data_IF_373374495202
#
_entry.id   IF_373374495202
#
_cell.length_a   1.000
_cell.length_b   1.000
_cell.length_c   1.000
_cell.angle_alpha   90.00
_cell.angle_beta   90.00
_cell.angle_gamma   90.00
#
_symmetry.space_group_name_H-M   'P 1'
#
loop_
_entity.id
_entity.type
_entity.pdbx_description
1 polymer ?
#
# COMPACT_ATOMS: atom_id res chain seq x y z
N UNK A 1 -77.72 -9.18 15.33
CA UNK A 1 -77.01 -8.37 14.33
C UNK A 1 -76.53 -6.87 14.75
N UNK A 2 -76.11 -6.84 16.23
CA UNK A 2 -76.32 -5.40 16.48
C UNK A 2 -74.83 -5.48 17.93
N UNK A 3 -74.11 -6.37 18.08
CA UNK A 3 -73.47 -6.34 19.96
C UNK A 3 -71.63 -6.49 18.68
N UNK A 4 -71.38 -6.41 17.86
CA UNK A 4 -69.87 -6.79 17.52
C UNK A 4 -69.50 -5.53 16.74
N UNK A 5 -69.88 -4.38 16.49
CA UNK A 5 -70.02 -3.05 15.79
C UNK A 5 -69.37 -1.63 17.05
N UNK A 6 -70.30 -1.79 18.38
CA UNK A 6 -69.80 -0.66 19.00
C UNK A 6 -68.89 -1.14 20.02
N UNK A 7 -68.66 -2.36 20.39
CA UNK A 7 -66.98 -2.77 20.82
C UNK A 7 -65.89 -2.36 20.12
N UNK A 8 -65.70 -2.43 18.96
CA UNK A 8 -64.83 -2.50 17.97
C UNK A 8 -64.44 -0.45 18.17
N UNK A 9 -66.24 0.06 17.87
CA UNK A 9 -65.80 1.55 17.61
C UNK A 9 -65.10 2.24 19.06
N UNK A 10 -65.31 1.72 20.11
CA UNK A 10 -65.04 2.44 21.68
C UNK A 10 -63.58 2.33 21.81
N UNK A 11 -62.80 0.95 21.13
CA UNK A 11 -61.39 0.66 21.54
C UNK A 11 -60.70 1.24 20.23
N UNK A 12 -61.32 1.71 19.28
CA UNK A 12 -60.77 2.96 17.91
C UNK A 12 -60.19 4.05 18.76
N UNK A 13 -61.52 4.42 19.68
CA UNK A 13 -61.17 6.30 19.63
C UNK A 13 -60.00 5.84 21.18
N UNK A 14 -60.56 4.98 21.65
CA UNK A 14 -59.15 4.78 22.98
C UNK A 14 -57.82 4.50 22.75
N UNK A 15 -57.48 4.01 21.18
CA UNK A 15 -55.99 4.19 20.51
C UNK A 15 -55.98 5.16 20.19
N UNK A 16 -56.93 5.95 19.27
CA UNK A 16 -56.39 7.15 18.93
C UNK A 16 -56.09 8.11 19.77
N UNK A 17 -56.63 8.13 20.29
CA UNK A 17 -56.17 9.45 22.21
C UNK A 17 -54.89 9.12 22.05
N UNK A 18 -54.61 7.61 22.89
CA UNK A 18 -53.48 7.51 23.20
C UNK A 18 -51.90 7.68 22.43
N UNK A 19 -52.56 7.08 20.69
CA UNK A 19 -51.30 7.69 19.72
C UNK A 19 -51.27 8.80 19.49
N UNK A 20 -52.14 9.90 20.10
CA UNK A 20 -52.53 11.38 19.79
C UNK A 20 -51.51 12.03 20.88
N UNK A 21 -52.34 11.60 22.12
CA UNK A 21 -51.48 11.63 23.49
C UNK A 21 -49.68 11.63 23.28
N UNK A 22 -49.79 10.39 23.03
CA UNK A 22 -47.81 10.01 22.50
C UNK A 22 -47.09 10.91 21.38
N UNK A 23 -48.02 11.30 20.53
CA UNK A 23 -47.67 12.11 19.58
C UNK A 23 -47.21 13.82 19.80
N UNK A 24 -48.32 14.35 20.67
CA UNK A 24 -48.33 15.45 21.27
C UNK A 24 -46.63 15.68 22.43
N UNK A 25 -46.69 14.41 23.03
CA UNK A 25 -45.65 14.56 23.37
C UNK A 25 -43.94 14.05 23.02
N UNK A 26 -44.19 13.20 22.04
CA UNK A 26 -42.74 12.93 21.46
C UNK A 26 -42.70 13.17 19.98
N UNK A 27 -43.65 13.71 19.49
CA UNK A 27 -43.67 14.10 18.13
C UNK A 27 -42.68 14.82 17.68
N UNK A 28 -42.53 16.29 18.48
CA UNK A 28 -41.19 16.96 18.20
C UNK A 28 -40.20 16.17 18.04
N UNK A 29 -39.75 15.36 19.12
CA UNK A 29 -37.97 14.41 19.36
C UNK A 29 -38.40 14.01 18.16
N UNK A 30 -39.27 12.56 17.30
CA UNK A 30 -39.42 12.14 16.54
C UNK A 30 -39.08 12.83 15.10
N UNK A 31 -39.71 13.85 15.36
CA UNK A 31 -39.48 15.29 13.92
C UNK A 31 -37.91 15.75 14.17
N UNK A 32 -37.49 16.06 15.44
CA UNK A 32 -36.32 16.42 15.46
C UNK A 32 -34.96 15.26 15.12
N UNK A 33 -34.89 14.17 15.40
CA UNK A 33 -35.03 12.79 15.34
C UNK A 33 -34.65 12.49 13.42
N UNK A 34 -35.74 12.78 12.89
CA UNK A 34 -36.03 12.76 11.58
C UNK A 34 -34.92 13.94 10.85
N UNK A 35 -35.26 14.89 11.48
CA UNK A 35 -34.46 16.19 10.82
C UNK A 35 -32.98 15.73 10.64
N UNK A 36 -32.83 15.56 11.90
CA UNK A 36 -30.94 15.58 12.31
C UNK A 36 -30.55 14.32 11.45
N UNK A 37 -31.31 12.88 11.29
CA UNK A 37 -30.99 12.30 10.47
C UNK A 37 -31.00 12.52 8.64
N UNK A 38 -31.76 13.72 8.36
CA UNK A 38 -31.47 13.80 6.96
C UNK A 38 -30.39 14.84 6.73
N UNK A 39 -30.21 16.00 7.91
CA UNK A 39 -29.06 16.51 7.84
C UNK A 39 -27.80 16.08 8.30
N UNK A 40 -27.68 15.01 9.26
CA UNK A 40 -26.68 13.84 8.89
C UNK A 40 -25.92 13.45 7.79
N UNK A 41 -27.11 12.68 6.72
CA UNK A 41 -26.82 12.38 5.78
C UNK A 41 -26.41 13.37 4.03
N UNK A 42 -27.08 14.24 4.84
CA UNK A 42 -26.82 15.40 4.00
C UNK A 42 -25.06 16.14 3.83
N UNK A 43 -24.91 16.06 5.13
CA UNK A 43 -23.54 16.08 5.61
C UNK A 43 -22.41 15.13 4.95
N UNK A 44 -22.64 13.81 5.12
CA UNK A 44 -21.90 12.78 5.13
C UNK A 44 -21.86 12.88 3.45
N UNK A 45 -22.99 13.02 2.95
CA UNK A 45 -22.93 13.08 1.20
C UNK A 45 -22.13 14.14 0.57
N UNK A 46 -22.03 15.34 1.56
CA UNK A 46 -21.76 16.51 1.05
C UNK A 46 -19.84 15.89 1.11
N UNK A 47 -19.65 15.44 2.23
CA UNK A 47 -18.00 15.10 2.11
C UNK A 47 -17.47 13.90 1.21
N UNK A 48 -18.11 13.26 0.85
CA UNK A 48 -17.79 12.35 0.23
C UNK A 48 -17.98 12.81 -0.90
N UNK A 49 -18.90 13.67 -2.15
CA UNK A 49 -18.76 14.16 -2.85
C UNK A 49 -17.17 14.92 -3.27
N UNK A 50 -17.05 16.01 -2.39
CA UNK A 50 -15.85 16.79 -2.13
C UNK A 50 -14.48 15.91 -1.97
N UNK A 51 -14.49 14.30 -0.81
CA UNK A 51 -13.86 14.01 -1.17
C UNK A 51 -13.00 12.89 -2.55
N UNK A 52 -14.58 12.65 -3.49
CA UNK A 52 -14.27 11.66 -4.17
C UNK A 52 -13.68 13.11 -5.48
N UNK A 53 -14.33 14.35 -5.74
CA UNK A 53 -14.00 14.75 -6.47
C UNK A 53 -11.98 15.48 -6.36
N UNK A 54 -11.35 15.47 -5.13
CA UNK A 54 -10.57 15.91 -4.81
C UNK A 54 -9.56 14.92 -5.30
N UNK A 55 -10.02 13.58 -5.12
CA UNK A 55 -8.96 12.06 -5.27
C UNK A 55 -9.08 12.26 -6.95
N UNK A 56 -10.21 12.35 -7.29
CA UNK A 56 -10.38 12.53 -9.24
C UNK A 56 -9.38 13.41 -9.46
N UNK A 57 -9.02 14.56 -9.19
CA UNK A 57 -7.83 15.08 -9.95
C UNK A 57 -6.45 14.92 -9.30
N UNK A 58 -5.92 14.62 -8.54
CA UNK A 58 -4.95 14.17 -7.82
C UNK A 58 -4.75 12.52 -8.73
N UNK A 59 -5.98 11.70 -9.22
CA UNK A 59 -5.79 10.41 -9.80
C UNK A 59 -5.38 10.73 -11.37
N UNK A 60 -6.32 11.88 -11.88
CA UNK A 60 -5.93 12.49 -13.13
C UNK A 60 -4.59 12.54 -13.37
N UNK A 61 -3.86 13.43 -12.24
CA UNK A 61 -2.40 14.22 -12.24
C UNK A 61 -1.97 13.01 -12.50
N UNK A 62 -1.54 12.21 -11.58
CA UNK A 62 -0.83 10.79 -10.84
C UNK A 62 -0.94 10.01 -12.64
N UNK A 63 -2.30 9.82 -13.59
CA UNK A 63 -2.30 8.92 -14.45
C UNK A 63 -1.57 10.16 -15.67
N UNK A 64 -1.16 11.28 -15.59
CA UNK A 64 -0.89 12.02 -16.79
C UNK A 64 0.87 12.05 -16.23
N UNK A 65 1.27 11.76 -15.48
CA UNK A 65 2.77 11.72 -14.69
C UNK A 65 3.11 10.56 -15.57
N UNK A 66 2.67 9.18 -15.01
CA UNK A 66 2.69 7.90 -15.86
C UNK A 66 2.99 7.63 -17.14
N UNK A 67 1.23 8.72 -18.00
CA UNK A 67 1.67 9.31 -19.67
C UNK A 67 2.85 10.01 -19.74
N UNK A 68 3.19 10.66 -18.92
CA UNK A 68 4.92 11.62 -19.45
C UNK A 68 5.96 10.73 -18.75
N UNK A 69 6.05 9.69 -18.03
CA UNK A 69 7.37 8.93 -18.36
C UNK A 69 7.10 7.80 -18.88
N UNK A 70 5.78 7.37 -19.69
CA UNK A 70 6.15 6.16 -21.13
C UNK A 70 6.26 7.49 -22.24
N UNK A 71 6.28 8.17 -22.35
CA UNK A 71 6.72 9.42 -23.24
C UNK A 71 8.03 9.39 -23.52
N UNK A 72 8.69 8.98 -22.48
CA UNK A 72 10.39 9.17 -22.03
C UNK A 72 9.99 11.06 -21.35
N UNK A 73 9.42 11.45 -21.05
CA UNK A 73 9.50 12.94 -20.58
C UNK A 73 9.73 13.13 -19.34
N UNK A 74 10.11 12.64 -19.23
CA UNK A 74 11.10 11.68 -17.57
C UNK A 74 11.20 13.16 -16.76
N UNK A 75 11.14 14.73 -17.17
CA UNK A 75 11.63 15.98 -15.92
C UNK A 75 10.27 16.28 -16.16
N UNK A 76 9.32 16.46 -17.48
CA UNK A 76 7.89 16.66 -17.14
C UNK A 76 7.17 15.83 -16.07
N UNK A 77 7.24 15.02 -15.85
CA UNK A 77 6.44 13.57 -15.49
C UNK A 77 7.02 14.10 -13.86
N UNK A 78 8.45 14.31 -13.79
CA UNK A 78 8.97 14.45 -11.62
C UNK A 78 8.45 15.99 -11.35
N UNK A 79 8.30 16.73 -12.04
CA UNK A 79 7.48 17.94 -11.94
C UNK A 79 5.96 17.68 -11.61
N UNK A 80 5.72 16.47 -12.92
CA UNK A 80 3.89 16.57 -11.85
C UNK A 80 3.97 15.85 -10.92
N UNK A 81 4.77 14.99 -10.51
CA UNK A 81 4.57 14.09 -9.75
C UNK A 81 5.34 14.98 -7.90
N UNK A 82 6.25 15.62 -8.18
CA UNK A 82 6.51 16.81 -7.11
C UNK A 82 5.51 18.12 -6.84
N UNK A 83 4.49 18.39 -7.92
CA UNK A 83 3.04 19.00 -7.71
C UNK A 83 2.25 18.05 -6.93
N UNK A 84 2.15 17.20 -7.09
CA UNK A 84 1.23 15.83 -6.54
C UNK A 84 1.78 15.17 -5.26
N UNK A 85 3.07 15.43 -5.09
CA UNK A 85 3.07 15.26 -3.63
C UNK A 85 2.72 16.18 -2.81
N UNK A 86 2.99 18.10 -3.07
CA UNK A 86 2.66 18.96 -1.81
C UNK A 86 1.16 18.97 -2.03
N UNK A 87 -0.05 19.10 -3.22
CA UNK A 87 -1.25 19.54 -3.08
C UNK A 87 -1.92 18.22 -4.17
N UNK A 88 -1.71 17.03 -3.52
CA UNK A 88 -2.19 16.05 -3.54
C UNK A 88 -3.17 15.18 -2.43
N UNK A 89 -4.13 14.53 -2.74
CA UNK A 89 -5.20 14.15 -1.93
C UNK A 89 -5.47 12.64 -1.29
N UNK A 90 -5.02 12.46 -0.20
CA UNK A 90 -5.57 11.20 0.47
C UNK A 90 -4.08 10.41 0.63
N UNK A 91 -3.95 9.49 -0.34
CA UNK A 91 -2.67 8.28 -0.60
C UNK A 91 -1.68 9.12 -1.76
N UNK A 92 -2.48 9.72 -2.59
CA UNK A 92 -1.63 10.01 -3.72
C UNK A 92 -0.39 10.74 -3.61
N UNK A 93 -0.35 11.86 -2.28
CA UNK A 93 1.17 12.44 -2.44
C UNK A 93 2.42 10.78 -2.00
N UNK A 94 2.10 10.20 -1.57
CA UNK A 94 2.66 8.59 -1.15
C UNK A 94 3.35 7.99 -2.18
N UNK A 95 2.29 7.77 -3.16
CA UNK A 95 2.28 7.51 -4.49
C UNK A 95 3.22 8.29 -5.56
N UNK A 96 3.18 9.51 -5.49
CA UNK A 96 3.92 10.38 -6.47
C UNK A 96 5.47 10.47 -6.13
N UNK A 97 5.62 10.29 -4.48
CA UNK A 97 6.69 10.01 -3.98
C UNK A 97 7.59 9.19 -4.95
N UNK A 98 6.73 7.75 -4.21
CA UNK A 98 7.30 6.18 -5.03
C UNK A 98 7.48 5.93 -6.48
N UNK A 99 6.29 6.73 -7.02
CA UNK A 99 6.74 6.90 -8.40
C UNK A 99 7.81 8.01 -8.85
N UNK A 100 8.02 9.02 -8.20
CA UNK A 100 9.08 9.98 -8.73
C UNK A 100 10.53 9.19 -8.26
N UNK A 101 10.55 8.44 -7.28
CA UNK A 101 11.70 7.68 -7.10
C UNK A 101 12.27 6.67 -8.37
N UNK A 102 11.27 6.22 -8.72
CA UNK A 102 11.31 5.08 -9.30
C UNK A 102 11.39 5.54 -11.13
N UNK A 103 10.95 6.84 -11.60
CA UNK A 103 11.48 7.70 -13.12
C UNK A 103 12.97 8.14 -12.70
N UNK A 104 13.24 8.63 -11.60
CA UNK A 104 14.54 8.61 -11.49
C UNK A 104 15.54 7.76 -11.61
N UNK A 105 15.31 6.43 -11.44
CA UNK A 105 16.02 5.12 -11.53
C UNK A 105 16.13 4.73 -12.97
N UNK A 106 14.61 5.01 -13.82
CA UNK A 106 14.48 5.13 -15.34
C UNK A 106 15.57 6.51 -16.25
N UNK A 107 15.23 7.63 -15.51
CA UNK A 107 16.48 8.53 -15.73
C UNK A 107 18.12 8.24 -15.96
N UNK A 108 18.69 7.07 -15.37
CA UNK A 108 19.75 6.54 -15.54
C UNK A 108 20.41 7.24 -13.79
N UNK A 109 19.60 7.50 -13.17
CA UNK A 109 20.00 8.08 -11.69
C UNK A 109 19.49 7.02 -10.58
N UNK A 110 20.09 5.76 -10.38
CA UNK A 110 19.72 5.21 -9.38
C UNK A 110 20.12 5.67 -8.13
N UNK A 111 21.16 6.46 -7.38
CA UNK A 111 21.37 7.40 -6.80
C UNK A 111 20.28 8.31 -5.69
N UNK A 112 19.84 8.96 -6.65
CA UNK A 112 18.86 9.88 -6.52
C UNK A 112 17.46 9.03 -5.99
N UNK A 113 17.00 7.86 -6.95
CA UNK A 113 15.91 7.08 -6.70
C UNK A 113 16.42 6.12 -5.20
N UNK A 114 17.65 5.73 -4.53
CA UNK A 114 18.08 5.14 -3.63
C UNK A 114 17.23 6.08 -2.55
N UNK A 115 18.33 7.36 -2.73
CA UNK A 115 17.98 8.74 -1.34
C UNK A 115 16.39 8.84 -1.66
N UNK A 116 15.78 8.89 -2.47
CA UNK A 116 14.20 9.30 -2.62
C UNK A 116 13.46 8.26 -2.06
N UNK A 117 13.57 6.68 -1.84
CA UNK A 117 13.29 5.94 -1.45
C UNK A 117 13.07 5.34 0.10
N UNK A 118 14.59 6.05 0.26
CA UNK A 118 14.83 6.29 1.61
C UNK A 118 14.58 7.38 2.33
N UNK A 119 13.81 8.18 2.06
CA UNK A 119 13.06 9.27 2.64
C UNK A 119 11.62 8.58 2.81
N UNK A 120 10.90 7.90 1.71
CA UNK A 120 10.25 7.43 2.16
C UNK A 120 9.99 6.51 3.01
N UNK A 121 10.93 5.75 2.88
CA UNK A 121 11.14 4.42 4.26
C UNK A 121 11.48 5.32 5.88
N UNK A 122 11.84 6.08 5.53
CA UNK A 122 12.17 6.73 7.07
C UNK A 122 10.80 7.42 7.59
N UNK A 123 9.99 8.23 6.80
CA UNK A 123 8.65 8.69 6.90
C UNK A 123 7.70 8.39 7.63
N UNK A 124 7.56 8.54 8.84
CA UNK A 124 6.67 7.64 10.15
C UNK A 124 5.09 7.54 9.89
N UNK A 125 5.06 9.05 9.16
CA UNK A 125 3.56 9.40 8.39
C UNK A 125 3.32 7.93 7.32
N UNK A 126 3.94 7.67 6.66
CA UNK A 126 3.96 6.50 5.87
C UNK A 126 3.46 5.69 5.86
N UNK A 127 2.64 4.66 5.93
CA UNK A 127 2.33 3.52 5.93
C UNK A 127 3.41 2.08 6.35
N UNK A 128 2.93 1.16 7.02
CA UNK A 128 4.95 0.83 6.99
C UNK A 128 4.78 -0.68 5.97
N UNK A 129 3.62 -1.43 5.59
CA UNK A 129 3.94 -1.47 4.67
C UNK A 129 4.12 -0.69 3.29
N UNK A 130 4.00 0.33 2.81
CA UNK A 130 4.88 1.32 1.61
C UNK A 130 6.12 1.65 2.09
N UNK A 131 6.56 2.04 3.37
CA UNK A 131 7.84 1.57 3.87
C UNK A 131 8.53 0.49 3.42
N UNK A 132 8.14 -0.55 4.11
CA UNK A 132 9.11 -1.39 3.55
C UNK A 132 8.85 -2.24 2.29
N UNK A 133 8.05 -1.81 1.31
CA UNK A 133 8.22 -1.63 -0.35
C UNK A 133 8.98 -0.51 -0.49
N UNK A 134 9.24 0.32 -0.37
CA UNK A 134 10.60 1.42 -0.39
C UNK A 134 11.68 1.27 -0.03
N UNK A 135 12.17 0.54 0.96
CA UNK A 135 13.40 -0.51 1.81
C UNK A 135 13.53 -1.23 0.62
N UNK A 136 12.70 -2.48 0.10
CA UNK A 136 12.81 -3.50 -0.91
C UNK A 136 13.33 -2.86 -2.26
N UNK A 137 12.88 -1.05 -3.09
CA UNK A 137 12.77 -0.56 -4.16
C UNK A 137 14.35 -0.27 -3.94
N UNK A 138 14.82 0.44 -2.73
CA UNK A 138 16.28 0.88 -2.80
C UNK A 138 16.95 -0.49 -2.50
N UNK A 139 16.54 -1.36 -2.11
CA UNK A 139 17.84 -2.57 -2.00
C UNK A 139 18.04 -3.12 -3.22
N UNK A 140 16.49 -3.30 -3.99
CA UNK A 140 17.27 -3.87 -5.69
C UNK A 140 18.18 -2.79 -6.53
N UNK A 141 17.70 -1.71 -6.23
CA UNK A 141 18.93 -0.61 -7.09
C UNK A 141 20.13 -0.85 -6.33
N UNK A 142 20.44 -0.93 -5.46
CA UNK A 142 21.60 -1.09 -4.44
C UNK A 142 22.59 -2.74 -5.00
N UNK A 143 21.47 -3.54 -5.62
CA UNK A 143 22.03 -5.08 -5.81
C UNK A 143 23.10 -4.79 -7.12
N UNK A 144 22.75 -3.87 -8.04
CA UNK A 144 23.72 -3.71 -9.03
C UNK A 144 24.38 -2.39 -9.15
N UNK A 145 24.33 -1.56 -8.04
CA UNK A 145 25.15 -0.36 -8.11
C UNK A 145 25.77 -0.13 -6.69
N UNK A 146 25.90 -1.21 -5.62
CA UNK A 146 26.12 -0.65 -4.21
C UNK A 146 26.66 -1.80 -3.65
N UNK A 147 26.98 -1.86 -2.18
CA UNK A 147 27.56 -3.72 -1.92
C UNK A 147 26.68 -3.84 -1.19
N UNK A 148 26.74 -5.25 -1.10
CA UNK A 148 26.24 -6.17 0.15
C UNK A 148 25.47 -5.39 1.60
N UNK A 149 26.37 -4.46 2.05
CA UNK A 149 25.98 -4.00 3.50
C UNK A 149 24.91 -2.78 3.09
N UNK A 150 25.03 -2.40 1.53
CA UNK A 150 23.87 -1.28 1.50
C UNK A 150 22.61 -1.79 1.31
N UNK A 151 22.52 -3.17 0.89
CA UNK A 151 21.59 -4.08 0.64
C UNK A 151 20.84 -4.31 1.77
N UNK A 152 21.86 -5.03 2.76
CA UNK A 152 21.70 -5.48 3.58
C UNK A 152 21.02 -4.63 4.81
N UNK A 153 21.18 -3.48 4.71
CA UNK A 153 20.85 -2.21 6.06
C UNK A 153 19.41 -2.13 5.33
N UNK A 154 18.92 -2.60 4.38
CA UNK A 154 17.50 -2.01 3.97
C UNK A 154 16.60 -2.62 4.08
N UNK A 155 17.09 -4.33 3.87
CA UNK A 155 16.33 -5.53 3.74
C UNK A 155 16.62 -6.53 4.87
N UNK A 156 17.50 -6.19 5.40
CA UNK A 156 17.69 -7.48 6.69
C UNK A 156 16.44 -7.38 7.68
N UNK A 157 15.94 -6.72 8.00
CA UNK A 157 14.92 -6.92 8.69
C UNK A 157 13.91 -7.28 8.36
N UNK A 158 13.41 -7.13 6.60
CA UNK A 158 12.41 -7.51 6.05
C UNK A 158 12.74 -9.25 5.68
N UNK A 159 13.71 -9.94 6.15
CA UNK A 159 13.68 -11.20 5.42
C UNK A 159 13.33 -12.23 6.74
N UNK A 160 12.80 -11.80 7.51
CA UNK A 160 12.42 -12.31 8.55
C UNK A 160 11.29 -13.23 8.27
N UNK A 161 10.64 -14.66 9.00
CA UNK A 161 9.79 -15.68 8.41
C UNK A 161 8.23 -14.49 8.71
N UNK A 162 8.18 -13.68 9.61
CA UNK A 162 6.56 -13.09 9.57
C UNK A 162 6.62 -11.97 9.05
N UNK A 163 7.81 -11.30 8.03
CA UNK A 163 7.29 -10.50 6.97
C UNK A 163 6.96 -10.98 5.85
N UNK A 164 5.73 -10.35 5.15
CA UNK A 164 5.13 -10.60 3.99
C UNK A 164 5.95 -10.35 2.65
N UNK A 165 6.98 -9.56 2.78
CA UNK A 165 8.05 -9.19 1.55
C UNK A 165 9.18 -10.11 1.83
N UNK A 166 9.26 -10.86 2.86
CA UNK A 166 9.97 -12.12 3.36
C UNK A 166 11.58 -12.69 2.13
N UNK A 167 10.19 -13.21 1.10
CA UNK A 167 10.67 -13.79 -0.21
C UNK A 167 12.05 -12.61 -1.08
N UNK A 168 11.28 -11.51 -1.35
CA UNK A 168 11.70 -10.70 -2.05
C UNK A 168 13.06 -10.08 -1.42
N UNK A 169 12.87 -10.12 0.15
CA UNK A 169 14.22 -9.46 0.64
C UNK A 169 15.07 -10.36 0.58
N UNK A 170 15.32 -11.48 1.04
CA UNK A 170 15.98 -12.63 0.52
C UNK A 170 16.50 -12.83 -0.56
N UNK A 171 15.82 -12.08 -1.57
CA UNK A 171 16.03 -12.89 -2.73
C UNK A 171 17.35 -11.32 -3.13
N UNK A 172 16.50 -9.81 -2.84
CA UNK A 172 17.63 -8.62 -2.88
C UNK A 172 19.15 -9.34 -2.54
N UNK A 173 18.98 -9.93 -1.13
CA UNK A 173 20.18 -10.13 -0.20
C UNK A 173 21.04 -11.34 -1.15
N UNK A 174 20.39 -12.37 -1.53
CA UNK A 174 20.79 -13.50 -2.50
C UNK A 174 21.88 -12.62 -3.53
N UNK A 175 21.23 -12.34 -4.13
CA UNK A 175 21.65 -11.43 -5.42
C UNK A 175 23.13 -10.64 -5.36
N UNK A 176 22.78 -9.37 -4.14
CA UNK A 176 23.93 -9.27 -3.33
C UNK A 176 25.35 -9.81 -2.90
N UNK A 177 24.33 -10.59 -2.37
CA UNK A 177 25.83 -12.17 -1.85
C UNK A 177 26.45 -12.44 -2.82
N UNK A 178 25.69 -12.79 -4.24
CA UNK A 178 26.17 -13.84 -5.27
C UNK A 178 27.69 -12.43 -5.30
N UNK A 179 26.80 -11.27 -5.85
CA UNK A 179 27.38 -10.59 -6.99
C UNK A 179 28.64 -9.88 -6.08
N UNK A 180 28.40 -10.01 -4.48
CA UNK A 180 30.28 -9.90 -3.99
C UNK A 180 30.61 -10.71 -3.47
N UNK A 181 30.74 -12.01 -4.64
CA UNK A 181 31.49 -13.08 -4.22
C UNK A 181 31.07 -14.10 -2.63
N UNK A 182 30.17 -13.97 -2.22
CA UNK A 182 29.75 -14.96 -1.07
C UNK A 182 28.49 -15.83 -1.05
N UNK A 183 29.09 -16.76 -2.45
CA UNK A 183 28.49 -17.92 -2.93
C UNK A 183 27.49 -18.46 -1.92
N UNK A 184 28.12 -19.13 -0.70
CA UNK A 184 27.57 -19.50 0.65
C UNK A 184 26.42 -19.07 0.85
N UNK A 185 26.58 -17.53 1.67
CA UNK A 185 25.50 -17.04 1.65
C UNK A 185 23.96 -16.70 0.84
N UNK A 186 24.47 -16.59 -0.72
CA UNK A 186 23.74 -16.90 -1.61
C UNK A 186 22.86 -17.95 -1.42
N UNK A 187 23.71 -18.98 -1.26
CA UNK A 187 23.22 -20.08 -1.46
C UNK A 187 21.80 -20.86 0.05
N UNK A 188 22.44 -19.68 0.74
CA UNK A 188 21.62 -20.16 1.88
C UNK A 188 20.31 -19.58 1.59
N UNK A 189 20.44 -18.25 0.98
CA UNK A 189 18.79 -17.30 1.16
C UNK A 189 18.40 -17.61 0.18
N UNK A 190 18.43 -17.93 -0.86
CA UNK A 190 17.74 -18.94 -2.33
C UNK A 190 17.36 -20.32 -1.72
N UNK A 191 17.99 -20.94 -1.08
CA UNK A 191 17.31 -22.19 -0.12
C UNK A 191 16.36 -21.62 0.51
N UNK A 192 16.33 -20.95 1.62
CA UNK A 192 15.31 -20.41 2.46
C UNK A 192 14.21 -19.81 1.56
N UNK A 193 13.90 -19.42 -0.16
CA UNK A 193 12.94 -19.16 -0.90
C UNK A 193 12.71 -20.61 -1.20
N UNK A 194 13.71 -21.47 -2.17
CA UNK A 194 12.76 -22.62 -2.45
C UNK A 194 12.12 -23.58 -1.87
N UNK A 195 12.88 -23.99 -0.69
CA UNK A 195 12.21 -24.78 0.67
C UNK A 195 10.72 -24.63 1.28
N UNK A 196 10.64 -22.69 1.20
CA UNK A 196 9.45 -22.31 1.75
C UNK A 196 7.86 -22.48 0.83
N UNK A 197 7.22 -23.39 1.27
CA UNK A 197 6.10 -23.46 0.31
C UNK A 197 4.90 -22.58 0.20
N UNK A 198 5.07 -21.37 0.94
CA UNK A 198 4.81 -19.82 1.02
C UNK A 198 4.82 -19.08 -0.06
N UNK A 199 6.27 -19.42 -0.53
CA UNK A 199 6.96 -18.60 -1.58
C UNK A 199 5.65 -18.34 -2.40
N UNK A 200 5.97 -17.14 -3.62
CA UNK A 200 5.13 -17.42 -4.81
C UNK A 200 5.65 -18.20 -5.74
N UNK A 201 5.17 -18.96 -6.78
CA UNK A 201 5.74 -19.97 -7.67
C UNK A 201 6.90 -19.16 -8.41
N UNK A 202 6.62 -17.87 -9.10
CA UNK A 202 7.43 -17.06 -9.81
C UNK A 202 8.99 -17.06 -9.29
N UNK A 203 8.82 -16.71 -7.78
CA UNK A 203 9.66 -16.49 -6.79
C UNK A 203 10.81 -17.47 -6.80
N UNK A 204 9.92 -18.28 -6.23
CA UNK A 204 10.77 -19.97 -6.04
C UNK A 204 11.70 -20.79 -7.08
N UNK A 205 11.27 -20.63 -8.88
CA UNK A 205 11.19 -20.93 -9.96
C UNK A 205 12.82 -20.01 -9.92
N UNK A 206 12.94 -18.60 -9.43
CA UNK A 206 13.80 -17.89 -10.00
C UNK A 206 15.27 -17.93 -8.35
N UNK A 207 14.68 -18.45 -7.67
CA UNK A 207 15.58 -18.89 -6.63
C UNK A 207 16.05 -20.31 -7.33
N UNK A 208 15.33 -21.36 -7.53
CA UNK A 208 15.98 -22.84 -7.80
C UNK A 208 16.62 -22.27 -9.33
N UNK A 209 16.53 -21.32 -9.96
CA UNK A 209 17.37 -21.39 -11.03
C UNK A 209 19.06 -20.91 -10.56
N UNK A 210 18.84 -19.87 -10.06
CA UNK A 210 20.15 -19.06 -8.98
C UNK A 210 20.44 -20.18 -8.05
N UNK A 211 20.21 -21.29 -7.40
CA UNK A 211 20.61 -22.48 -6.94
C UNK A 211 21.60 -23.34 -7.87
N UNK A 212 21.27 -23.26 -9.13
CA UNK A 212 22.02 -23.94 -10.24
C UNK A 212 22.76 -23.22 -10.84
N UNK A 213 22.71 -21.68 -10.99
CA UNK A 213 23.81 -20.97 -11.47
C UNK A 213 25.16 -21.18 -10.65
N UNK A 214 24.90 -21.26 -9.11
CA UNK A 214 25.75 -21.19 -8.43
C UNK A 214 26.48 -22.70 -8.42
N UNK A 215 25.87 -23.55 -8.49
CA UNK A 215 26.44 -24.74 -8.28
C UNK A 215 27.12 -24.79 -9.54
N UNK A 216 26.99 -24.53 -10.62
CA UNK A 216 27.66 -24.63 -11.90
C UNK A 216 28.92 -23.54 -12.70
N UNK A 217 28.31 -22.48 -11.73
CA UNK A 217 29.55 -22.03 -11.38
C UNK A 217 30.92 -22.23 -10.51
N UNK A 218 30.68 -22.85 -10.04
CA UNK A 218 31.60 -23.45 -8.41
C UNK A 218 32.00 -22.75 -7.62
N UNK A 219 30.95 -21.92 -7.44
CA UNK A 219 30.96 -20.99 -6.14
C UNK A 219 30.08 -21.91 -5.39
N UNK A 220 31.12 -22.67 -5.10
CA UNK A 220 31.14 -23.64 -3.98
C UNK A 220 31.42 -22.89 -2.55
N UNK A 221 30.59 -22.97 -1.61
CA UNK A 221 31.07 -22.14 -0.48
C UNK A 221 32.96 -22.15 -0.08
N UNK A 222 33.21 -21.39 0.44
CA UNK A 222 34.71 -20.63 -0.10
C UNK A 222 35.22 -21.52 1.71
N UNK A 223 35.28 -23.00 1.42
CA UNK A 223 35.85 -24.03 2.66
C UNK A 223 36.86 -22.71 3.91
N UNK A 224 36.10 -22.77 4.74
CA UNK A 224 36.70 -22.05 6.08
C UNK A 224 38.17 -22.54 6.03
N UNK A 225 39.24 -21.58 5.56
CA UNK A 225 40.38 -21.86 6.04
C UNK A 225 40.52 -21.86 7.31
N UNK A 226 40.72 -23.10 8.05
CA UNK A 226 41.40 -23.51 9.50
C UNK A 226 41.73 -22.06 10.40
#
# INVERSE_FOLDING_TARGET
>A
MTDDGFFREVNEELRSDKMRAAWKRFGGLFIGAAVALVVGTGIFAFYEYWTEKQASKSGDEFLAALNLVRDGKNDEALKTLDDLEKNGYGAYPVLARMRAAGVQAQKGDPAAAVAAFDKVSADTAVPQSIRDLAKLRAALLLVDTGTYDDVASRVESLSNDGNPMRHSAREALGLAAWKAGRGGDAEKLFKQISDDQAAPANIRQFADTMLDMLRSTGAAPAAAAG
#
